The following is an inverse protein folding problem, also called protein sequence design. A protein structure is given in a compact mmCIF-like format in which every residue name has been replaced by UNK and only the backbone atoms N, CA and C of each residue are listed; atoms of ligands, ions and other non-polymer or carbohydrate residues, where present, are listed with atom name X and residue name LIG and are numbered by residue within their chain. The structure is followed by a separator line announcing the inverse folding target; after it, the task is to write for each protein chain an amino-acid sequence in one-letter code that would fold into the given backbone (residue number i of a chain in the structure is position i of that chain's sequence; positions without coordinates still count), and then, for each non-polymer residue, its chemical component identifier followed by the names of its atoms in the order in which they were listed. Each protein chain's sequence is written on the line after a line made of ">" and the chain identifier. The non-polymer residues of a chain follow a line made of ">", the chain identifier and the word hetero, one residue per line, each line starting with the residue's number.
data_IF_181186734599
#
_entry.id   IF_181186734599
#
_cell.length_a   1.000
_cell.length_b   1.000
_cell.length_c   1.000
_cell.angle_alpha   90.00
_cell.angle_beta   90.00
_cell.angle_gamma   90.00
#
_symmetry.space_group_name_H-M   'P 1'
#
loop_
_entity.id
_entity.type
_entity.pdbx_description
1 polymer ?
#
# COMPACT_ATOMS: atom_id res chain seq x y z
N UNK A 1 -23.50 -7.82 14.80
CA UNK A 1 -24.20 -6.75 14.89
C UNK A 1 -23.46 -5.36 14.63
N UNK A 2 -24.65 -4.58 13.91
CA UNK A 2 -23.55 -3.07 13.82
C UNK A 2 -23.32 -2.28 14.64
N UNK A 3 -22.78 -1.90 15.64
CA UNK A 3 -22.72 -0.95 16.56
C UNK A 3 -23.49 0.24 16.54
N UNK A 4 -24.64 0.77 17.42
CA UNK A 4 -25.96 1.25 17.85
C UNK A 4 -25.21 2.88 17.56
N UNK A 5 -25.39 3.65 16.20
CA UNK A 5 -25.27 4.76 15.76
C UNK A 5 -26.35 5.92 16.19
N UNK A 6 -25.77 6.47 16.58
CA UNK A 6 -27.34 8.09 16.89
C UNK A 6 -27.11 8.68 15.55
N UNK A 7 -27.79 8.24 14.62
CA UNK A 7 -27.86 9.11 13.57
C UNK A 7 -28.38 10.31 13.27
N UNK A 8 -28.68 10.67 14.05
CA UNK A 8 -29.76 12.33 14.44
C UNK A 8 -28.53 13.03 14.80
N UNK A 9 -28.14 12.92 15.65
CA UNK A 9 -26.59 13.23 16.08
C UNK A 9 -25.93 13.69 15.10
N UNK A 10 -25.41 12.76 14.82
CA UNK A 10 -24.36 12.89 13.36
C UNK A 10 -25.24 13.92 12.36
N UNK A 11 -26.39 13.64 11.80
CA UNK A 11 -26.94 14.61 11.13
C UNK A 11 -26.93 16.03 11.16
N UNK A 12 -27.26 16.22 12.25
CA UNK A 12 -26.73 17.22 13.08
C UNK A 12 -25.95 18.48 13.29
N UNK A 13 -25.15 17.96 13.41
CA UNK A 13 -23.90 17.81 13.59
C UNK A 13 -23.16 17.57 12.31
N UNK A 14 -23.15 17.64 11.37
CA UNK A 14 -23.36 17.12 9.79
C UNK A 14 -23.49 18.79 9.49
N UNK A 15 -24.43 19.12 9.08
CA UNK A 15 -25.54 20.31 9.02
C UNK A 15 -24.95 21.71 9.73
N UNK A 16 -24.67 21.43 10.78
CA UNK A 16 -23.78 22.64 11.75
C UNK A 16 -22.66 23.06 11.40
N UNK A 17 -21.50 22.25 10.65
CA UNK A 17 -20.16 21.68 10.30
C UNK A 17 -20.52 22.93 8.72
N UNK A 18 -21.30 21.94 7.75
CA UNK A 18 -21.53 22.93 7.07
C UNK A 18 -22.07 24.43 6.85
N UNK A 19 -22.97 24.86 7.46
CA UNK A 19 -23.06 25.87 7.48
C UNK A 19 -22.27 27.03 8.60
N UNK A 20 -21.08 26.30 9.54
CA UNK A 20 -20.14 27.07 9.98
C UNK A 20 -18.42 27.31 8.07
N UNK A 21 -18.99 26.23 7.38
CA UNK A 21 -18.21 26.56 6.77
C UNK A 21 -18.43 26.91 4.97
N UNK A 22 -19.87 27.62 5.03
CA UNK A 22 -20.01 27.65 3.93
C UNK A 22 -20.22 27.57 3.19
N UNK A 23 -20.03 26.25 3.16
CA UNK A 23 -19.47 25.11 1.81
C UNK A 23 -21.35 24.53 0.95
N UNK A 24 -21.39 26.13 0.13
CA UNK A 24 -22.58 25.76 -1.17
C UNK A 24 -22.66 24.47 -1.77
N UNK A 25 -21.69 23.67 -1.54
CA UNK A 25 -21.49 22.72 -3.23
C UNK A 25 -22.61 21.43 -2.61
N UNK A 26 -23.07 21.54 -1.32
CA UNK A 26 -23.48 20.50 -1.20
C UNK A 26 -25.64 20.95 -0.77
N UNK A 27 -26.12 21.29 -1.90
CA UNK A 27 -27.45 21.52 -1.96
C UNK A 27 -28.28 20.57 -1.31
N UNK A 28 -28.98 21.50 -0.21
CA UNK A 28 -30.18 20.58 0.50
C UNK A 28 -30.67 19.19 0.54
N UNK A 29 -29.85 18.10 0.99
CA UNK A 29 -30.32 17.09 1.08
C UNK A 29 -31.17 17.01 1.93
N UNK A 30 -32.66 16.81 2.01
CA UNK A 30 -33.63 16.58 2.98
C UNK A 30 -33.09 16.00 4.27
N UNK A 31 -33.49 16.60 5.32
CA UNK A 31 -33.07 15.98 6.20
C UNK A 31 -33.41 14.44 6.40
N UNK A 32 -33.02 13.22 6.46
CA UNK A 32 -33.83 11.86 7.05
C UNK A 32 -34.35 11.58 7.49
N UNK A 33 -35.80 11.00 7.05
CA UNK A 33 -36.50 10.85 8.20
C UNK A 33 -36.84 10.23 8.78
N UNK A 34 -35.83 8.90 8.27
CA UNK A 34 -35.54 7.51 9.04
C UNK A 34 -34.24 7.41 8.54
N UNK A 35 -33.92 6.11 9.21
CA UNK A 35 -32.46 5.73 8.97
C UNK A 35 -32.38 4.94 8.04
N UNK A 36 -33.21 4.60 7.21
CA UNK A 36 -33.00 3.92 5.99
C UNK A 36 -32.82 4.70 4.89
N UNK A 37 -32.56 6.04 4.77
CA UNK A 37 -32.27 7.58 4.08
C UNK A 37 -31.38 8.10 4.51
N UNK A 38 -31.01 8.02 5.97
CA UNK A 38 -30.17 8.10 6.55
C UNK A 38 -29.07 7.09 5.88
N UNK A 39 -28.94 6.16 5.81
CA UNK A 39 -27.73 4.90 5.39
C UNK A 39 -27.45 5.58 3.50
N UNK A 40 -29.04 5.02 2.87
CA UNK A 40 -28.39 5.68 1.55
C UNK A 40 -28.24 6.76 1.35
N UNK A 41 -28.35 8.18 2.07
CA UNK A 41 -27.20 9.17 1.65
C UNK A 41 -26.09 8.76 2.15
N UNK A 42 -25.68 8.47 3.18
CA UNK A 42 -24.42 7.61 3.86
C UNK A 42 -23.62 6.75 2.53
N UNK A 43 -24.54 5.98 1.44
CA UNK A 43 -23.63 5.19 1.13
C UNK A 43 -23.38 6.14 -1.02
N UNK A 44 -24.50 7.04 -1.08
CA UNK A 44 -24.31 7.87 -2.00
C UNK A 44 -23.36 9.13 -1.84
N UNK A 45 -23.11 9.39 -0.72
CA UNK A 45 -22.07 10.76 -0.01
C UNK A 45 -20.44 9.78 -0.45
N UNK A 46 -20.86 8.73 -0.01
CA UNK A 46 -19.50 7.83 0.10
C UNK A 46 -19.05 7.62 -1.23
N UNK A 47 -20.09 6.83 -2.08
CA UNK A 47 -19.89 6.42 -3.66
C UNK A 47 -19.64 8.22 -4.35
N UNK A 48 -20.29 8.86 -4.26
CA UNK A 48 -19.90 10.35 -4.92
C UNK A 48 -18.35 10.38 -4.67
N UNK A 49 -18.27 10.92 -3.25
CA UNK A 49 -16.77 11.29 -3.03
C UNK A 49 -15.68 10.31 -3.18
N UNK A 50 -15.59 9.14 -3.61
CA UNK A 50 -14.84 7.98 -4.10
C UNK A 50 -14.81 8.13 -5.58
N UNK A 51 -15.93 8.55 -6.08
CA UNK A 51 -16.15 8.83 -7.36
C UNK A 51 -14.96 10.12 -7.93
N UNK A 52 -14.95 11.36 -6.91
CA UNK A 52 -14.25 12.48 -7.14
C UNK A 52 -12.95 12.04 -6.79
N UNK A 53 -12.53 11.85 -6.23
CA UNK A 53 -10.96 11.21 -5.47
C UNK A 53 -10.45 10.29 -6.87
N UNK A 54 -10.93 9.41 -7.33
CA UNK A 54 -10.92 8.36 -8.06
C UNK A 54 -10.90 9.62 -9.69
N UNK A 55 -11.33 10.42 -9.68
CA UNK A 55 -11.64 11.40 -11.17
C UNK A 55 -9.52 12.01 -11.08
N UNK A 56 -9.25 12.32 -10.00
CA UNK A 56 -8.02 13.19 -9.89
C UNK A 56 -7.18 11.96 -10.32
N UNK A 57 -6.59 12.66 -11.66
CA UNK A 57 -5.62 11.73 -12.02
C UNK A 57 -3.89 11.12 -11.20
N UNK A 58 -3.56 12.07 -10.31
CA UNK A 58 -2.55 12.28 -9.48
C UNK A 58 -3.28 10.86 -8.68
N UNK A 59 -4.01 11.03 -8.00
CA UNK A 59 -4.63 9.84 -6.64
C UNK A 59 -4.68 8.24 -7.60
N UNK A 60 -4.66 8.38 -8.91
CA UNK A 60 -5.48 7.38 -9.82
C UNK A 60 -4.11 6.85 -10.01
N UNK A 61 -3.21 7.62 -10.92
CA UNK A 61 -1.57 6.92 -10.94
C UNK A 61 -0.95 6.38 -9.42
N UNK A 62 -1.03 6.98 -8.50
CA UNK A 62 -0.58 6.20 -7.47
C UNK A 62 -1.39 4.88 -6.84
N UNK A 63 -2.51 5.29 -6.80
CA UNK A 63 -3.40 4.03 -6.64
C UNK A 63 -3.16 2.72 -7.70
N UNK A 64 -2.63 2.82 -8.93
CA UNK A 64 -2.51 1.95 -9.71
C UNK A 64 -1.18 1.57 -9.62
N UNK A 65 -0.15 2.47 -9.12
CA UNK A 65 1.06 1.94 -8.94
C UNK A 65 1.20 1.52 -7.39
N UNK A 66 0.56 1.45 -6.73
CA UNK A 66 0.38 1.14 -5.04
C UNK A 66 -0.41 -0.45 -5.51
N UNK A 67 -1.20 -0.76 -5.88
CA UNK A 67 -1.74 -2.03 -6.34
C UNK A 67 -1.34 -2.80 -7.33
N UNK A 68 -0.08 -2.59 -8.37
CA UNK A 68 0.60 -3.13 -8.68
C UNK A 68 1.97 -3.52 -8.32
N UNK A 69 2.32 -3.04 -7.07
CA UNK A 69 3.73 -2.97 -5.90
C UNK A 69 3.26 -3.94 -5.17
N UNK A 70 2.27 -4.13 -4.38
CA UNK A 70 1.74 -5.00 -3.60
C UNK A 70 1.22 -6.32 -4.41
N UNK A 71 0.89 -6.03 -5.49
CA UNK A 71 0.46 -7.52 -6.58
C UNK A 71 1.58 -8.67 -6.79
N UNK A 72 2.87 -7.59 -6.79
CA UNK A 72 4.25 -8.29 -7.00
C UNK A 72 4.87 -8.60 -5.94
N UNK A 73 4.93 -7.77 -4.75
CA UNK A 73 5.02 -8.23 -3.49
C UNK A 73 4.72 -9.83 -3.33
N UNK A 74 3.27 -9.43 -3.14
CA UNK A 74 2.38 -10.49 -2.65
C UNK A 74 2.61 -12.36 -3.94
N UNK A 75 3.42 -12.03 -5.05
CA UNK A 75 4.08 -12.83 -5.93
C UNK A 75 5.03 -13.17 -5.57
N UNK A 76 6.07 -12.26 -5.61
CA UNK A 76 7.28 -13.07 -4.59
C UNK A 76 7.07 -13.82 -3.63
N UNK A 77 6.07 -13.18 -2.79
CA UNK A 77 6.25 -13.88 -1.18
C UNK A 77 5.21 -15.29 -1.28
N UNK A 78 4.41 -15.29 -2.04
CA UNK A 78 3.75 -16.14 -2.50
C UNK A 78 4.88 -17.62 -2.82
N UNK A 79 5.75 -17.07 -3.56
CA UNK A 79 6.17 -18.01 -5.09
C UNK A 79 8.07 -18.48 -3.78
N UNK A 80 8.36 -17.68 -3.39
CA UNK A 80 9.88 -17.38 -2.80
C UNK A 80 10.13 -18.43 -2.07
N UNK A 81 9.49 -19.65 -1.19
CA UNK A 81 9.74 -20.72 -0.19
C UNK A 81 9.37 -21.66 -1.60
N UNK A 82 8.98 -21.63 -2.52
CA UNK A 82 8.61 -23.17 -3.32
C UNK A 82 9.95 -22.73 -3.81
N UNK A 83 10.33 -21.79 -4.64
CA UNK A 83 11.87 -21.43 -5.70
C UNK A 83 13.08 -21.59 -4.83
N UNK A 84 12.88 -21.74 -3.44
CA UNK A 84 13.68 -22.09 -2.60
C UNK A 84 14.01 -23.68 -2.36
N UNK A 85 12.83 -24.13 -2.16
CA UNK A 85 12.89 -25.60 -2.06
C UNK A 85 12.84 -26.41 -3.15
N UNK A 86 12.50 -25.99 -4.37
CA UNK A 86 13.05 -26.71 -5.50
C UNK A 86 15.26 -26.55 -5.94
N UNK A 87 15.83 -25.63 -5.39
CA UNK A 87 17.05 -25.79 -5.04
C UNK A 87 17.52 -26.49 -3.95
N UNK A 88 17.21 -26.14 -2.86
CA UNK A 88 17.41 -26.81 -1.72
C UNK A 88 17.93 -28.18 -0.93
N UNK A 89 19.12 -28.67 -1.61
CA UNK A 89 19.37 -30.10 -1.15
C UNK A 89 18.95 -30.99 0.04
N UNK A 90 18.10 -31.82 -0.14
CA UNK A 90 17.27 -32.78 0.76
C UNK A 90 17.82 -33.26 2.24
N UNK A 91 19.44 -32.83 2.41
CA UNK A 91 20.12 -32.97 4.10
C UNK A 91 20.50 -31.65 4.50
N UNK A 92 20.06 -30.87 3.28
CA UNK A 92 21.14 -29.50 3.70
C UNK A 92 19.81 -28.51 5.01
N UNK A 93 20.26 -28.02 6.27
CA UNK A 93 19.42 -27.27 7.15
C UNK A 93 19.00 -25.86 6.27
N UNK A 94 17.39 -25.65 7.12
CA UNK A 94 16.62 -24.99 5.85
C UNK A 94 16.74 -23.35 7.08
N UNK A 95 17.42 -22.69 6.24
CA UNK A 95 17.19 -20.72 6.77
C UNK A 95 16.24 -20.33 6.68
N UNK A 96 15.18 -20.86 5.89
CA UNK A 96 13.97 -19.48 5.60
C UNK A 96 13.16 -18.90 6.06
N UNK A 97 12.99 -19.12 7.25
CA UNK A 97 12.34 -18.68 8.30
C UNK A 97 13.75 -17.57 8.95
N UNK A 98 14.82 -17.46 9.26
CA UNK A 98 15.52 -17.00 9.69
C UNK A 98 16.00 -15.50 8.40
N UNK A 99 16.41 -16.15 7.74
CA UNK A 99 16.43 -15.56 6.28
C UNK A 99 15.04 -14.14 5.96
N UNK A 100 14.06 -14.55 6.59
CA UNK A 100 12.63 -13.76 6.42
C UNK A 100 12.56 -12.87 7.56
N UNK A 101 12.92 -13.19 8.74
CA UNK A 101 13.01 -12.65 9.98
C UNK A 101 14.27 -11.06 10.04
N UNK A 102 15.33 -11.64 9.16
CA UNK A 102 16.70 -10.74 9.23
C UNK A 102 16.13 -9.30 7.75
N UNK A 103 15.03 -10.29 7.01
CA UNK A 103 14.83 -9.22 6.30
C UNK A 103 14.11 -8.23 6.73
N UNK A 104 13.08 -8.36 7.66
CA UNK A 104 12.50 -7.86 8.29
C UNK A 104 12.98 -6.68 8.71
N UNK A 105 14.37 -7.06 10.19
CA UNK A 105 14.89 -5.93 10.50
C UNK A 105 15.19 -5.62 9.93
N UNK A 106 16.18 -5.56 8.55
CA UNK A 106 17.27 -5.01 7.93
C UNK A 106 16.26 -4.15 7.42
N UNK A 107 15.22 -4.20 7.09
CA UNK A 107 14.06 -3.56 6.14
C UNK A 107 13.81 -2.08 7.08
N UNK A 108 13.15 -2.97 8.00
CA UNK A 108 13.25 -1.37 9.72
C UNK A 108 13.95 -0.67 9.21
N UNK A 109 15.28 -1.05 10.25
CA UNK A 109 15.83 -0.39 9.89
C UNK A 109 16.28 0.88 8.95
N UNK A 110 16.27 0.27 7.64
CA UNK A 110 16.55 1.10 6.49
C UNK A 110 15.43 1.88 6.25
N UNK A 111 14.10 2.13 7.08
CA UNK A 111 12.60 2.69 6.87
C UNK A 111 12.98 3.66 7.83
N UNK A 112 13.37 3.41 9.22
CA UNK A 112 13.94 4.36 9.68
C UNK A 112 14.65 5.02 9.42
N UNK A 113 16.16 4.88 8.77
CA UNK A 113 17.02 5.98 8.39
C UNK A 113 16.49 6.91 7.35
N UNK A 114 15.70 6.36 6.10
CA UNK A 114 14.91 6.91 4.69
C UNK A 114 13.70 7.95 5.65
N UNK A 115 13.27 7.66 6.68
CA UNK A 115 12.41 8.82 7.60
C UNK A 115 12.74 10.29 7.88
N UNK A 116 14.57 9.62 8.04
CA UNK A 116 15.39 10.71 8.53
C UNK A 116 15.94 11.60 7.58
N UNK A 117 15.54 11.59 6.26
CA UNK A 117 16.73 12.40 5.32
C UNK A 117 15.28 12.64 4.92
N UNK A 118 15.59 14.07 4.51
CA UNK A 118 15.01 15.56 4.34
C UNK A 118 15.30 15.60 2.95
N UNK A 119 15.06 14.41 2.55
CA UNK A 119 14.77 14.56 0.78
C UNK A 119 13.24 15.13 -0.19
N UNK A 120 13.39 15.64 -0.91
CA UNK A 120 11.69 16.42 -1.44
C UNK A 120 11.65 15.06 -2.44
N UNK A 121 11.25 14.37 -1.85
CA UNK A 121 10.33 13.09 -2.47
C UNK A 121 9.34 13.32 -3.83
N UNK A 122 8.55 14.72 -3.75
CA UNK A 122 8.01 14.83 -4.26
C UNK A 122 8.20 15.38 -6.32
N UNK A 123 9.78 15.65 -5.90
CA UNK A 123 10.27 15.92 -6.89
C UNK A 123 11.50 14.78 -7.42
N UNK A 124 11.69 13.90 -6.83
CA UNK A 124 12.79 12.68 -7.37
C UNK A 124 12.00 11.67 -7.09
N UNK A 125 10.78 11.73 -6.53
CA UNK A 125 10.27 9.93 -5.87
C UNK A 125 9.92 9.34 -7.33
N UNK A 126 9.34 9.88 -8.50
CA UNK A 126 9.40 9.39 -9.13
C UNK A 126 10.04 8.60 -10.23
N UNK A 127 11.38 9.49 -10.29
CA UNK A 127 13.00 8.82 -10.78
C UNK A 127 13.27 7.71 -10.29
N UNK A 128 13.47 7.56 -8.92
CA UNK A 128 13.73 6.48 -7.83
C UNK A 128 13.02 5.53 -8.11
N UNK A 129 11.63 5.49 -8.11
CA UNK A 129 10.73 4.79 -8.17
C UNK A 129 10.84 3.63 -9.54
N UNK A 130 11.28 4.29 -10.83
CA UNK A 130 11.36 3.89 -11.81
C UNK A 130 12.81 3.40 -11.73
N UNK A 131 13.65 3.53 -11.17
CA UNK A 131 15.60 3.05 -11.41
C UNK A 131 14.76 2.15 -10.36
N UNK A 132 14.36 1.44 -9.39
CA UNK A 132 14.36 0.54 -8.16
C UNK A 132 13.44 -0.16 -8.89
N UNK A 133 12.56 0.09 -9.47
CA UNK A 133 11.43 -0.87 -10.17
C UNK A 133 12.08 -1.74 -11.29
N UNK A 134 12.81 -1.12 -12.27
CA UNK A 134 14.17 -1.93 -13.24
C UNK A 134 15.39 -2.90 -12.37
N UNK A 135 15.89 -2.46 -11.48
CA UNK A 135 16.64 -2.85 -10.44
C UNK A 135 15.80 -4.11 -9.95
N UNK A 136 14.45 -3.76 -9.10
CA UNK A 136 13.71 -4.82 -8.64
C UNK A 136 13.54 -6.06 -9.98
N UNK A 137 13.37 -5.76 -10.81
CA UNK A 137 13.11 -6.78 -12.11
C UNK A 137 14.20 -7.30 -12.10
N UNK A 138 15.63 -6.92 -12.60
CA UNK A 138 16.63 -7.14 -12.44
C UNK A 138 16.97 -8.36 -12.25
N UNK A 139 16.90 -7.87 -10.54
CA UNK A 139 17.18 -9.12 -9.36
C UNK A 139 16.06 -10.33 -8.89
N UNK A 140 14.97 -10.40 -8.78
CA UNK A 140 14.07 -11.31 -9.54
C UNK A 140 14.13 -12.14 -10.90
N UNK A 141 14.88 -11.48 -12.04
CA UNK A 141 14.98 -12.10 -13.32
C UNK A 141 16.46 -13.11 -12.57
N UNK A 142 17.49 -12.27 -12.00
CA UNK A 142 18.63 -13.03 -11.62
C UNK A 142 18.74 -14.08 -11.09
N UNK A 143 17.33 -14.42 -9.78
CA UNK A 143 16.88 -15.10 -8.80
C UNK A 143 16.31 -15.93 -9.40
N UNK A 144 15.63 -15.83 -10.54
CA UNK A 144 15.10 -16.91 -11.25
C UNK A 144 15.63 -18.11 -12.32
N UNK A 145 17.10 -17.29 -12.46
CA UNK A 145 17.82 -17.99 -13.20
C UNK A 145 19.00 -18.72 -12.66
N UNK A 146 19.40 -18.03 -10.91
CA UNK A 146 20.12 -18.54 -10.36
C UNK A 146 20.08 -20.56 -9.72
N UNK A 147 20.82 -20.92 -9.71
CA UNK A 147 20.87 -22.38 -9.21
C UNK A 147 21.52 -22.40 -7.33
N UNK A 148 21.81 -21.03 -7.05
CA UNK A 148 22.21 -20.89 -5.10
C UNK A 148 21.65 -20.48 -5.07
N UNK A 149 21.35 -21.23 -3.69
CA UNK A 149 20.13 -20.98 -2.27
C UNK A 149 20.81 -19.39 -2.06
N UNK A 150 21.92 -19.17 -1.61
CA UNK A 150 22.73 -18.30 -0.83
C UNK A 150 22.71 -16.63 -1.91
N UNK A 151 22.59 -16.84 -3.42
CA UNK A 151 22.23 -16.01 -3.82
C UNK A 151 20.40 -15.42 -4.16
N UNK A 152 19.53 -16.31 -4.22
CA UNK A 152 18.45 -16.53 -4.02
C UNK A 152 18.27 -15.39 -2.34
N UNK A 153 18.18 -15.78 -1.23
CA UNK A 153 18.53 -15.20 -0.38
C UNK A 153 18.57 -13.88 -0.19
N UNK A 154 20.14 -13.52 -0.84
CA UNK A 154 20.56 -12.16 -0.69
C UNK A 154 19.51 -11.52 -1.74
N UNK A 155 18.78 -12.52 -3.20
CA UNK A 155 18.40 -10.64 -3.78
C UNK A 155 17.21 -11.14 -3.29
N UNK A 156 16.43 -11.54 -2.44
CA UNK A 156 15.19 -11.58 -1.71
C UNK A 156 15.47 -10.34 -0.83
N UNK A 157 16.83 -10.51 -0.33
CA UNK A 157 16.81 -9.36 0.64
C UNK A 157 16.56 -8.01 0.01
N UNK A 158 17.07 -8.03 -0.72
CA UNK A 158 17.59 -7.01 -1.18
C UNK A 158 16.05 -6.38 -1.91
N UNK A 159 15.56 -7.26 -2.51
CA UNK A 159 13.83 -6.39 -3.13
C UNK A 159 13.19 -6.34 -2.27
N UNK A 160 12.74 -6.82 -1.36
CA UNK A 160 12.51 -7.01 0.09
C UNK A 160 12.49 -5.44 0.55
N UNK A 161 14.08 -4.97 0.62
CA UNK A 161 14.43 -3.70 1.41
C UNK A 161 14.24 -2.46 0.29
N UNK A 162 13.91 -2.85 -1.10
CA UNK A 162 13.77 -1.69 -1.74
C UNK A 162 12.21 -1.68 -2.01
N UNK A 163 11.47 -2.64 -1.96
CA UNK A 163 9.90 -2.73 -1.67
C UNK A 163 9.38 -1.54 -0.75
N UNK A 164 10.26 -2.24 0.31
CA UNK A 164 9.71 -1.35 1.93
C UNK A 164 10.15 0.22 1.95
N UNK A 165 11.31 0.35 0.88
CA UNK A 165 11.89 2.18 0.73
C UNK A 165 10.64 2.36 -0.38
N UNK A 166 10.26 1.99 -1.28
CA UNK A 166 9.77 2.64 -1.85
C UNK A 166 8.24 2.79 -1.98
N UNK A 167 7.55 1.92 -1.00
CA UNK A 167 6.23 1.83 -0.29
C UNK A 167 6.31 3.51 0.86
N UNK A 168 7.63 3.75 1.42
CA UNK A 168 7.44 4.45 2.59
C UNK A 168 7.46 6.03 1.51
N UNK A 169 8.27 5.74 0.32
CA UNK A 169 8.50 7.19 -0.13
C UNK A 169 7.07 7.84 -1.31
N UNK A 170 6.33 6.29 -1.14
CA UNK A 170 5.12 6.53 -1.99
C UNK A 170 4.01 7.40 -0.81
N UNK A 171 4.16 7.14 0.59
CA UNK A 171 3.33 7.64 1.65
C UNK A 171 3.43 9.04 1.99
#
# INVERSE_FOLDING_TARGET
>A
MLPFVRWKEVVTRETELKESINDETIAYQTLPENYKEFVIGCVKNFTRRTKKVFTDLHVLKWSIWWAMATCGQFQVGNYIQTLWAEEQPTDADNYNGFVEAANTMISTIIILLLQKLKINWNKWGEFWLAIASIFDFGVLLFMALTKSLWVMYIGYAIFRVIYQAMITIAQ
#
